data_IF_821117159302
#
_entry.id   IF_821117159302
#
_cell.length_a   1.000
_cell.length_b   1.000
_cell.length_c   1.000
_cell.angle_alpha   90.00
_cell.angle_beta   90.00
_cell.angle_gamma   90.00
#
_symmetry.space_group_name_H-M   'P 1'
#
loop_
_entity.id
_entity.type
_entity.pdbx_description
1 polymer ?
#
# COMPACT_ATOMS: atom_id res chain seq x y z
N UNK A 1 -20.11 4.95 6.62
CA UNK A 1 -19.18 6.18 7.61
C UNK A 1 -17.78 5.48 7.06
N UNK A 2 -16.88 6.69 6.66
CA UNK A 2 -15.49 6.22 6.09
C UNK A 2 -14.96 6.46 7.14
N UNK A 3 -13.87 5.36 7.25
CA UNK A 3 -12.84 5.55 8.59
C UNK A 3 -10.83 4.84 7.94
N UNK A 4 -10.32 5.47 7.98
CA UNK A 4 -9.18 5.54 7.46
C UNK A 4 -8.13 5.50 8.87
N UNK A 5 -7.48 4.22 9.04
CA UNK A 5 -6.71 4.07 10.09
C UNK A 5 -4.90 3.40 9.59
N UNK A 6 -4.05 4.41 10.34
CA UNK A 6 -2.57 3.67 10.16
C UNK A 6 -2.76 2.98 11.22
N UNK A 7 -2.23 2.08 11.25
CA UNK A 7 -2.23 0.66 12.52
C UNK A 7 -0.71 0.17 12.66
N UNK A 8 -0.59 -0.50 13.35
CA UNK A 8 1.26 -1.65 13.74
C UNK A 8 0.20 -2.75 14.17
N UNK A 9 1.14 -3.89 14.49
CA UNK A 9 1.09 -5.49 14.47
C UNK A 9 0.09 -5.89 15.63
N UNK A 10 0.38 -4.90 16.43
CA UNK A 10 -0.39 -4.87 17.95
C UNK A 10 -2.10 -4.36 17.71
N UNK A 11 -2.32 -3.66 16.86
CA UNK A 11 -3.65 -3.08 16.31
C UNK A 11 -4.59 -4.48 16.24
N UNK A 12 -6.09 -4.18 16.94
CA UNK A 12 -7.35 -4.85 16.37
C UNK A 12 -7.58 -5.11 15.24
N UNK A 13 -7.26 -4.11 14.60
CA UNK A 13 -7.37 -4.21 12.77
C UNK A 13 -6.52 -4.73 12.34
N UNK A 14 -5.39 -5.54 13.04
CA UNK A 14 -3.99 -6.19 12.08
C UNK A 14 -4.49 -7.86 11.54
N UNK A 15 -5.75 -8.36 11.89
CA UNK A 15 -6.04 -9.77 11.00
C UNK A 15 -6.52 -9.16 9.92
N UNK A 16 -7.88 -8.24 9.57
CA UNK A 16 -8.19 -7.54 8.80
C UNK A 16 -7.16 -7.18 7.51
N UNK A 17 -6.32 -6.69 8.09
CA UNK A 17 -5.10 -6.02 7.04
C UNK A 17 -4.48 -7.68 6.56
N UNK A 18 -4.53 -8.06 7.31
CA UNK A 18 -3.45 -9.10 6.71
C UNK A 18 -4.48 -9.62 5.42
N UNK A 19 -5.72 -10.43 6.14
CA UNK A 19 -6.76 -10.67 4.97
C UNK A 19 -6.66 -10.24 3.77
N UNK A 20 -6.95 -8.69 4.01
CA UNK A 20 -6.53 -7.75 2.24
C UNK A 20 -5.38 -7.64 2.08
N UNK A 21 -4.09 -8.13 2.67
CA UNK A 21 -2.62 -8.54 1.95
C UNK A 21 -3.24 -9.56 1.16
N UNK A 22 -3.68 -10.79 1.84
CA UNK A 22 -3.90 -12.23 0.86
C UNK A 22 -4.57 -12.37 -0.07
N UNK A 23 -5.44 -11.31 -0.33
CA UNK A 23 -6.23 -11.35 -1.74
C UNK A 23 -5.11 -10.67 -2.70
N UNK A 24 -4.44 -9.27 -1.51
CA UNK A 24 -3.93 -8.75 -2.78
C UNK A 24 -3.16 -9.23 -3.30
N UNK A 25 -2.30 -10.43 -2.64
CA UNK A 25 -0.84 -11.15 -3.06
C UNK A 25 -1.04 -12.19 -3.67
N UNK A 26 -2.56 -12.85 -3.54
CA UNK A 26 -3.10 -14.29 -4.60
C UNK A 26 -3.01 -13.52 -5.63
N UNK A 27 -4.15 -12.52 -6.30
CA UNK A 27 -4.31 -11.74 -6.96
C UNK A 27 -3.03 -11.48 -8.21
N UNK A 28 -2.15 -11.17 -7.48
CA UNK A 28 -1.13 -10.80 -8.29
C UNK A 28 0.26 -11.56 -8.41
N UNK A 29 0.05 -12.39 -7.37
CA UNK A 29 1.64 -13.42 -7.45
C UNK A 29 0.68 -14.87 -7.24
N UNK A 30 -0.37 -15.45 -8.01
CA UNK A 30 -1.28 -16.68 -7.56
C UNK A 30 -0.41 -17.96 -7.74
N UNK A 31 0.59 -17.90 -8.09
CA UNK A 31 1.59 -19.08 -8.26
C UNK A 31 2.44 -19.13 -6.79
N UNK A 32 2.49 -18.46 -6.27
CA UNK A 32 3.81 -18.17 -5.12
C UNK A 32 3.14 -19.15 -4.10
N UNK A 33 1.72 -19.06 -3.78
CA UNK A 33 1.57 -19.76 -2.26
C UNK A 33 0.39 -20.69 -2.74
N UNK A 34 0.65 -21.48 -3.78
CA UNK A 34 -0.26 -23.00 -4.57
C UNK A 34 -0.38 -23.77 -3.62
N UNK A 35 0.49 -24.39 -2.98
CA UNK A 35 0.60 -25.36 -2.09
C UNK A 35 0.10 -25.03 -0.47
N UNK A 36 -0.31 -23.89 -0.13
CA UNK A 36 -0.05 -23.29 1.14
C UNK A 36 -1.65 -23.22 1.81
N UNK A 37 -2.32 -23.60 2.77
CA UNK A 37 -3.73 -23.24 2.71
C UNK A 37 -3.48 -21.62 3.44
N UNK A 38 -4.81 -21.32 3.23
CA UNK A 38 -5.01 -19.50 3.51
C UNK A 38 -3.99 -19.56 4.80
N UNK A 39 -5.27 -20.08 5.78
CA UNK A 39 -4.17 -19.78 7.61
C UNK A 39 -2.62 -19.80 7.17
N UNK A 40 -1.97 -20.54 6.65
CA UNK A 40 -0.12 -20.57 6.36
C UNK A 40 0.26 -19.45 5.50
N UNK A 41 -0.53 -18.94 4.44
CA UNK A 41 -0.29 -17.71 3.68
C UNK A 41 -0.57 -16.36 4.68
N UNK A 42 -1.42 -16.47 5.74
CA UNK A 42 -1.73 -15.23 6.56
C UNK A 42 -0.86 -15.34 7.36
N UNK A 43 -0.50 -16.09 8.03
CA UNK A 43 1.03 -16.46 9.09
C UNK A 43 2.24 -15.94 8.39
N UNK A 44 2.40 -16.50 7.28
CA UNK A 44 3.40 -16.09 6.22
C UNK A 44 3.72 -14.70 5.74
N UNK A 45 2.77 -13.62 5.45
CA UNK A 45 2.62 -12.61 5.22
C UNK A 45 2.89 -11.52 6.22
N UNK A 46 1.95 -12.35 7.91
CA UNK A 46 1.92 -11.44 9.03
C UNK A 46 3.64 -11.20 9.50
N UNK A 47 4.09 -12.36 9.40
CA UNK A 47 5.49 -12.64 10.09
C UNK A 47 6.18 -11.74 8.88
N UNK A 48 6.23 -12.02 8.06
CA UNK A 48 7.24 -10.77 7.40
C UNK A 48 6.92 -9.48 7.44
N UNK A 49 5.78 -8.94 7.17
CA UNK A 49 5.38 -7.88 7.68
C UNK A 49 5.41 -6.77 9.29
N UNK A 50 5.74 -8.12 10.06
CA UNK A 50 6.27 -7.93 11.65
C UNK A 50 7.72 -7.49 11.67
N UNK A 51 8.20 -8.35 10.77
CA UNK A 51 9.35 -8.13 10.56
C UNK A 51 10.05 -6.99 9.88
N UNK A 52 9.89 -6.56 8.90
CA UNK A 52 9.52 -4.79 8.31
C UNK A 52 9.39 -4.04 9.05
N UNK A 53 8.57 -4.03 10.20
CA UNK A 53 7.79 -3.19 10.83
C UNK A 53 8.77 -2.84 11.89
N UNK A 54 9.20 -3.77 12.31
CA UNK A 54 11.00 -3.70 13.90
C UNK A 54 11.80 -2.63 12.87
N UNK A 55 11.67 -2.75 11.64
CA UNK A 55 13.11 -2.28 10.93
C UNK A 55 13.38 -0.82 10.68
N UNK A 56 11.76 -0.15 11.22
CA UNK A 56 11.05 1.26 11.19
C UNK A 56 10.80 1.66 10.06
N UNK A 57 10.01 3.05 9.94
CA UNK A 57 9.94 3.82 8.90
C UNK A 57 9.04 3.22 8.05
N UNK A 58 8.10 2.20 8.49
CA UNK A 58 6.94 1.38 7.94
C UNK A 58 5.71 2.14 8.33
N UNK A 59 4.74 2.41 7.42
CA UNK A 59 3.37 2.94 7.95
C UNK A 59 2.57 1.77 6.63
N UNK A 60 1.56 1.12 7.98
CA UNK A 60 0.26 0.29 7.46
C UNK A 60 -0.84 1.37 7.83
N UNK A 61 -1.81 1.18 6.75
CA UNK A 61 -2.86 1.77 6.70
C UNK A 61 -4.31 0.91 6.26
N UNK A 62 -5.22 0.88 6.53
CA UNK A 62 -6.49 0.24 6.50
C UNK A 62 -7.72 0.94 6.38
N UNK A 63 -8.70 0.82 5.52
CA UNK A 63 -9.66 1.53 5.59
C UNK A 63 -11.06 0.90 5.74
N UNK A 64 -11.86 1.28 6.37
CA UNK A 64 -12.92 0.59 6.59
C UNK A 64 -14.59 1.61 6.31
N UNK A 65 -15.46 0.96 5.47
CA UNK A 65 -16.57 1.32 5.22
C UNK A 65 -18.10 0.88 5.48
N UNK A 66 -18.40 1.78 6.58
CA UNK A 66 -19.73 0.88 7.26
C UNK A 66 -19.07 -0.21 8.08
N UNK A 67 -17.82 -0.08 8.92
CA UNK A 67 -17.34 -1.34 9.34
C UNK A 67 -16.58 -2.34 8.36
N UNK A 68 -16.43 -2.30 7.64
CA UNK A 68 -16.25 -3.46 6.45
C UNK A 68 -14.77 -3.23 5.86
N UNK A 69 -13.66 -3.97 6.30
CA UNK A 69 -12.37 -3.42 5.28
C UNK A 69 -12.76 -3.91 4.21
N UNK A 70 -12.18 -2.78 3.33
CA UNK A 70 -12.33 -2.22 1.63
C UNK A 70 -10.94 -1.90 0.93
N UNK A 71 -9.68 -1.32 1.57
CA UNK A 71 -8.51 -1.20 1.22
C UNK A 71 -7.83 -1.13 2.15
N UNK A 72 -6.69 -1.27 1.72
CA UNK A 72 -5.09 -1.46 2.65
C UNK A 72 -4.25 -0.42 1.89
N UNK A 73 -3.15 -0.01 2.47
CA UNK A 73 -2.03 0.39 2.09
C UNK A 73 -0.76 0.23 2.93
N UNK A 74 0.48 -0.32 2.43
CA UNK A 74 1.50 -0.42 2.91
C UNK A 74 2.65 0.34 2.59
N UNK A 75 3.34 0.97 2.93
CA UNK A 75 4.44 2.11 2.35
C UNK A 75 5.81 2.63 3.62
N UNK A 76 6.65 3.21 3.05
CA UNK A 76 7.77 3.07 3.81
C UNK A 76 8.63 4.03 3.53
N UNK A 77 9.54 4.09 4.51
CA UNK A 77 10.21 5.65 4.36
C UNK A 77 11.77 5.16 3.90
N UNK A 78 12.87 6.01 2.83
CA UNK A 78 13.95 5.51 2.82
C UNK A 78 14.75 6.88 2.82
N UNK A 79 15.85 6.66 3.53
CA UNK A 79 16.28 8.31 3.81
C UNK A 79 17.96 7.92 3.82
N UNK A 80 17.90 8.06 2.66
CA UNK A 80 19.23 8.72 1.72
C UNK A 80 19.92 10.38 1.89
N UNK A 81 19.30 11.04 0.94
CA UNK A 81 19.80 12.49 0.93
C UNK A 81 18.71 12.99 1.43
N UNK A 82 17.49 12.55 0.31
CA UNK A 82 16.19 12.83 0.70
C UNK A 82 15.40 12.01 1.41
N UNK A 83 13.99 12.23 1.74
CA UNK A 83 13.49 10.90 2.42
C UNK A 83 12.15 10.99 1.35
N UNK A 84 12.35 9.78 0.83
CA UNK A 84 11.39 9.25 -0.26
C UNK A 84 10.41 8.52 0.55
N UNK A 85 8.91 8.32 -0.03
CA UNK A 85 7.86 7.69 0.54
C UNK A 85 7.89 6.42 -0.38
N UNK A 86 7.85 5.31 -0.19
CA UNK A 86 7.85 4.34 -1.20
C UNK A 86 6.58 3.43 -0.73
N UNK A 87 5.71 3.22 -2.08
CA UNK A 87 4.30 2.50 -1.43
C UNK A 87 4.42 1.24 -2.13
N UNK A 88 4.57 0.21 -1.42
CA UNK A 88 4.97 -0.86 -1.76
C UNK A 88 3.72 -1.90 -2.13
N UNK A 89 2.57 -1.75 -1.32
CA UNK A 89 1.38 -2.38 -1.57
C UNK A 89 -0.19 -1.73 -1.65
N UNK A 90 -0.77 -1.28 -2.33
CA UNK A 90 -1.60 -0.71 -2.58
C UNK A 90 -2.99 -1.33 -3.35
N UNK A 91 -3.98 -1.55 -2.29
CA UNK A 91 -5.38 -2.57 -2.69
C UNK A 91 -6.43 -1.74 -2.67
N UNK A 92 -7.72 -1.75 -3.03
CA UNK A 92 -8.66 -1.29 -2.89
C UNK A 92 -9.69 -2.56 -3.54
N UNK A 93 -10.13 -2.93 -2.98
CA UNK A 93 -11.35 -4.29 -3.20
C UNK A 93 -12.26 -4.21 -4.42
N UNK A 94 -12.06 -4.89 -5.55
CA UNK A 94 -12.46 -4.55 -6.77
C UNK A 94 -14.44 -3.73 -6.57
N UNK A 95 -15.16 -4.20 -6.09
CA UNK A 95 -16.70 -4.10 -5.56
C UNK A 95 -16.85 -2.58 -5.18
N UNK A 96 -15.61 -2.04 -4.81
CA UNK A 96 -15.53 -0.94 -4.05
C UNK A 96 -14.74 0.31 -5.36
N UNK A 97 -14.49 -0.44 -6.11
CA UNK A 97 -13.54 0.56 -7.28
C UNK A 97 -14.18 1.78 -8.07
N UNK A 98 -13.82 3.01 -8.03
CA UNK A 98 -14.85 3.75 -8.84
C UNK A 98 -15.62 4.91 -7.79
N UNK A 99 -15.60 4.33 -6.30
CA UNK A 99 -16.17 5.29 -5.57
C UNK A 99 -15.21 6.81 -4.84
N UNK A 100 -14.24 6.68 -5.10
CA UNK A 100 -13.15 7.81 -4.79
C UNK A 100 -12.58 7.17 -3.65
N UNK A 101 -12.84 6.13 -3.08
CA UNK A 101 -11.84 5.56 -1.66
C UNK A 101 -10.37 5.02 -1.88
N UNK A 102 -9.89 4.59 -3.38
CA UNK A 102 -8.36 4.56 -3.49
C UNK A 102 -7.96 5.94 -3.09
N UNK A 103 -8.05 7.03 -3.97
CA UNK A 103 -8.01 8.42 -3.75
C UNK A 103 -7.93 9.01 -2.45
N UNK A 104 -8.91 8.82 -1.72
CA UNK A 104 -8.78 9.49 0.00
C UNK A 104 -7.54 8.40 0.63
N UNK A 105 -7.54 7.01 0.62
CA UNK A 105 -6.54 6.56 1.13
C UNK A 105 -5.00 6.90 0.75
N UNK A 106 -4.80 7.15 -0.48
CA UNK A 106 -3.77 7.75 -1.19
C UNK A 106 -3.32 8.55 -0.65
N UNK A 107 -4.14 9.84 -0.36
CA UNK A 107 -4.15 11.30 0.28
C UNK A 107 -3.53 10.95 1.94
N UNK A 108 -4.23 9.94 2.39
CA UNK A 108 -3.85 9.73 4.20
C UNK A 108 -2.20 9.11 3.98
N UNK A 109 -1.58 8.06 2.99
CA UNK A 109 -0.55 8.04 2.64
C UNK A 109 0.42 8.72 2.63
N UNK A 110 -0.21 9.80 1.86
CA UNK A 110 1.23 11.17 1.44
C UNK A 110 0.88 11.88 2.39
N UNK A 111 0.25 11.85 3.33
CA UNK A 111 0.20 13.17 4.41
C UNK A 111 0.82 12.55 5.43
N UNK A 112 0.73 11.27 5.77
CA UNK A 112 1.60 10.65 6.63
C UNK A 112 3.39 10.67 6.34
N UNK A 113 3.44 10.18 5.14
CA UNK A 113 4.85 10.54 4.11
C UNK A 113 5.14 12.25 4.40
N UNK A 114 4.63 12.73 4.12
CA UNK A 114 4.91 14.72 4.49
C UNK A 114 5.35 15.04 5.64
N UNK A 115 4.25 14.52 6.53
CA UNK A 115 4.56 14.35 7.93
C UNK A 115 5.77 14.44 8.61
N UNK A 116 6.57 13.24 7.94
CA UNK A 116 7.75 12.78 8.49
C UNK A 116 8.87 13.44 7.44
N UNK A 117 8.89 14.25 6.38
CA UNK A 117 9.56 14.70 5.73
C UNK A 117 9.71 14.39 4.28
N UNK A 118 8.95 13.62 4.17
CA UNK A 118 9.50 12.90 2.53
C UNK A 118 8.89 14.31 1.36
N UNK A 119 9.94 14.21 0.43
CA UNK A 119 9.31 15.03 -0.76
C UNK A 119 9.59 14.29 -1.60
N UNK A 120 9.65 13.33 -2.13
CA UNK A 120 9.48 12.59 -2.76
C UNK A 120 8.45 10.76 -2.77
N UNK A 121 7.47 10.86 -3.42
CA UNK A 121 7.29 9.17 -3.53
C UNK A 121 7.29 8.41 -4.90
N UNK A 122 7.41 7.15 -4.55
CA UNK A 122 7.57 6.20 -5.59
C UNK A 122 7.35 5.30 -5.59
N UNK A 123 6.48 4.27 -6.88
CA UNK A 123 5.77 3.09 -6.38
C UNK A 123 6.77 2.46 -7.85
N UNK A 124 6.55 0.89 -8.09
CA UNK A 124 6.46 0.12 -9.39
C UNK A 124 5.62 -0.65 -9.18
N UNK A 125 5.35 -0.68 -10.88
CA UNK A 125 4.41 -2.14 -11.37
C UNK A 125 4.76 -2.16 -12.38
N UNK A 126 3.83 -3.63 -12.94
CA UNK A 126 4.48 -4.53 -13.78
C UNK A 126 3.73 -3.28 -15.07
N UNK A 127 2.92 -2.04 -14.96
CA UNK A 127 2.81 -1.70 -16.23
C UNK A 127 1.81 -2.22 -17.14
N UNK A 128 0.99 -3.28 -16.43
CA UNK A 128 -0.07 -4.10 -17.20
C UNK A 128 -1.58 -3.87 -16.83
N UNK A 129 -1.44 -3.02 -15.70
CA UNK A 129 -2.61 -3.40 -14.80
C UNK A 129 -3.51 -2.09 -14.74
N UNK A 130 -4.83 -2.41 -14.61
CA UNK A 130 -5.62 -0.86 -14.69
C UNK A 130 -5.14 0.38 -13.39
N UNK A 131 -4.44 -0.20 -12.79
CA UNK A 131 -3.83 0.81 -11.85
C UNK A 131 -2.99 1.45 -12.61
N UNK A 132 -2.26 1.43 -13.42
CA UNK A 132 -1.45 2.52 -13.93
C UNK A 132 -2.15 3.79 -14.33
N UNK A 133 -3.86 3.72 -15.25
CA UNK A 133 -4.90 4.89 -14.62
C UNK A 133 -4.77 5.78 -13.60
N UNK A 134 -4.83 4.84 -12.54
CA UNK A 134 -5.19 5.45 -11.04
C UNK A 134 -3.71 6.07 -10.80
N UNK A 135 -2.67 5.66 -10.81
CA UNK A 135 -1.43 6.35 -10.73
C UNK A 135 -1.38 7.97 -11.05
N UNK A 136 -1.30 7.64 -12.83
CA UNK A 136 -1.61 9.13 -13.79
C UNK A 136 -2.33 9.57 -13.26
N UNK A 137 -3.95 9.35 -12.35
CA UNK A 137 -4.75 10.22 -12.61
C UNK A 137 -4.43 11.29 -11.23
N UNK A 138 -3.47 10.46 -10.74
CA UNK A 138 -3.22 11.69 -9.04
C UNK A 138 -1.80 12.30 -9.50
N UNK A 139 -1.60 12.38 -10.70
CA UNK A 139 -0.19 13.13 -11.30
C UNK A 139 0.67 12.77 -11.36
N UNK A 140 1.24 11.46 -10.91
CA UNK A 140 2.22 10.50 -10.78
C UNK A 140 2.90 10.40 -12.88
N UNK A 141 4.11 10.51 -12.44
CA UNK A 141 4.68 10.29 -13.96
C UNK A 141 5.56 9.00 -14.04
N UNK A 142 5.61 8.26 -15.16
CA UNK A 142 6.81 7.44 -15.23
C UNK A 142 8.10 8.02 -15.51
N UNK A 143 8.93 6.90 -14.66
CA UNK A 143 11.06 7.39 -14.53
C UNK A 143 11.49 6.72 -14.92
N UNK A 144 10.84 5.00 -14.81
CA UNK A 144 11.63 4.25 -15.18
C UNK A 144 10.80 3.49 -15.95
N UNK A 145 11.01 2.44 -16.90
CA UNK A 145 10.81 1.80 -17.64
C UNK A 145 10.95 0.26 -17.74
N UNK A 146 12.24 -0.06 -16.73
CA UNK A 146 12.98 -1.47 -16.98
C UNK A 146 13.99 -1.49 -15.43
N UNK A 147 13.86 -2.30 -14.84
CA UNK A 147 13.22 -3.43 -14.88
C UNK A 147 11.85 -3.67 -14.76
N UNK A 148 11.15 -2.85 -14.16
CA UNK A 148 10.17 -2.89 -13.80
C UNK A 148 9.67 -0.90 -14.16
N UNK A 149 8.06 -0.94 -14.17
CA UNK A 149 7.80 0.57 -14.14
C UNK A 149 7.73 1.11 -13.18
N UNK A 150 8.25 2.56 -12.79
CA UNK A 150 8.59 3.44 -12.08
C UNK A 150 7.64 4.52 -12.12
N UNK A 151 6.40 5.02 -11.40
CA UNK A 151 6.06 5.90 -11.45
C UNK A 151 6.64 7.12 -9.83
N UNK A 152 6.83 8.42 -10.06
CA UNK A 152 7.37 8.84 -8.92
C UNK A 152 6.09 9.93 -9.03
N UNK A 153 6.22 11.40 -8.21
CA UNK A 153 5.50 12.67 -7.83
C UNK A 153 6.46 13.16 -6.69
N UNK A 154 6.80 14.38 -6.97
CA UNK A 154 7.22 15.43 -6.28
C UNK A 154 6.03 15.91 -5.03
N UNK A 155 6.72 15.93 -3.80
CA UNK A 155 5.76 15.84 -2.63
C UNK A 155 5.97 17.69 -2.17
N UNK A 156 4.77 18.57 -2.18
CA UNK A 156 5.09 20.12 -1.72
C UNK A 156 4.58 19.91 -0.25
N UNK A 157 5.77 20.16 0.44
CA UNK A 157 5.92 20.63 1.60
C UNK A 157 5.12 21.69 2.20
N UNK A 158 3.54 21.63 3.27
CA UNK A 158 2.73 23.34 2.40
C UNK A 158 3.50 23.16 4.26
#
# INVERSE_FOLDING_TARGET
MLRIERIDPQSKAWQDFIVLCCEYFQRHWPTVYTNNSETKIQELISSDLKQRFRQGDRGFFIMYLNDEPVAIANAWLSKDDDIILNVAEFYVRDEYHRHGLGKALWQNVISWGQSLGAVLVELETDGLKPANFFWKSLGLTVTHTAPRLRYSLTLVNK
#
